data_IF_869475358253
#
_entry.id   IF_869475358253
#
_cell.length_a   1.000
_cell.length_b   1.000
_cell.length_c   1.000
_cell.angle_alpha   90.00
_cell.angle_beta   90.00
_cell.angle_gamma   90.00
#
_symmetry.space_group_name_H-M   'P 1'
#
loop_
_entity.id
_entity.type
_entity.pdbx_description
1 polymer ?
#
# COMPACT_ATOMS: atom_id res chain seq x y z
N UNK A 1 -19.46 -16.85 -4.46
CA UNK A 1 -19.22 -15.84 -3.38
C UNK A 1 -20.20 -14.88 -3.49
N UNK A 2 -20.81 -14.25 -2.01
CA UNK A 2 -21.47 -12.99 -2.37
C UNK A 2 -20.69 -11.66 -2.88
N UNK A 3 -21.17 -10.92 -3.80
CA UNK A 3 -20.97 -9.90 -3.74
C UNK A 3 -21.49 -8.62 -3.80
N UNK A 4 -21.11 -7.33 -3.32
CA UNK A 4 -21.66 -6.04 -2.48
C UNK A 4 -21.46 -5.01 -3.91
N UNK A 5 -22.65 -4.53 -4.14
CA UNK A 5 -22.39 -3.18 -4.99
C UNK A 5 -21.54 -1.76 -3.98
N UNK A 6 -20.75 -1.45 -4.89
CA UNK A 6 -19.21 -0.68 -4.76
C UNK A 6 -20.13 0.70 -3.26
N UNK A 7 -20.81 0.81 -4.08
CA UNK A 7 -21.39 2.06 -3.25
C UNK A 7 -22.43 2.10 -1.80
N UNK A 8 -22.78 0.22 -1.76
CA UNK A 8 -23.00 0.15 -0.65
C UNK A 8 -22.12 -0.04 0.12
N UNK A 9 -21.13 -0.41 0.02
CA UNK A 9 -19.89 -1.10 0.83
C UNK A 9 -19.19 0.81 1.74
N UNK A 10 -19.01 1.83 0.32
CA UNK A 10 -18.78 2.98 0.48
C UNK A 10 -19.98 3.00 1.62
N UNK A 11 -20.88 2.93 2.04
CA UNK A 11 -22.06 3.65 2.69
C UNK A 11 -21.89 3.22 3.98
N UNK A 12 -21.19 1.81 4.13
CA UNK A 12 -21.13 0.97 5.29
C UNK A 12 -20.14 1.49 5.84
N UNK A 13 -18.77 1.67 5.16
CA UNK A 13 -17.95 2.03 5.85
C UNK A 13 -17.86 3.48 6.49
N UNK A 14 -18.40 4.29 5.65
CA UNK A 14 -18.80 5.77 6.58
C UNK A 14 -19.54 5.91 7.50
N UNK A 15 -20.66 5.05 7.33
CA UNK A 15 -21.39 4.63 8.87
C UNK A 15 -20.64 4.14 10.06
N UNK A 16 -20.09 3.22 10.03
CA UNK A 16 -19.23 2.40 10.88
C UNK A 16 -18.13 4.45 11.57
N UNK A 17 -17.57 4.58 10.65
CA UNK A 17 -16.28 5.59 10.82
C UNK A 17 -17.28 6.57 11.38
N UNK A 18 -18.42 7.46 11.08
CA UNK A 18 -19.03 8.38 11.63
C UNK A 18 -19.15 7.86 13.24
N UNK A 19 -19.49 6.64 13.60
CA UNK A 19 -19.90 6.47 14.73
C UNK A 19 -18.71 5.96 15.60
N UNK A 20 -17.14 6.97 15.09
CA UNK A 20 -16.29 6.33 15.50
C UNK A 20 -15.58 7.40 15.84
N UNK A 21 -16.74 8.46 15.72
CA UNK A 21 -15.77 9.99 15.89
C UNK A 21 -15.51 10.96 14.40
N UNK A 22 -15.25 9.88 13.73
CA UNK A 22 -14.82 11.10 12.04
C UNK A 22 -16.24 11.88 11.77
N UNK A 23 -15.56 13.23 11.10
CA UNK A 23 -16.64 13.72 10.71
C UNK A 23 -17.26 13.22 9.16
N UNK A 24 -18.44 13.83 8.42
CA UNK A 24 -19.20 12.50 7.62
C UNK A 24 -18.04 13.11 6.36
N UNK A 25 -17.54 14.30 6.37
CA UNK A 25 -16.45 14.41 5.22
C UNK A 25 -15.43 13.36 5.34
N UNK A 26 -14.64 13.54 6.40
CA UNK A 26 -13.38 12.28 6.48
C UNK A 26 -14.10 10.57 6.47
N UNK A 27 -14.79 10.62 7.38
CA UNK A 27 -16.11 9.35 6.83
C UNK A 27 -16.07 8.83 5.50
N UNK A 28 -16.53 9.67 4.86
CA UNK A 28 -16.89 9.70 3.37
C UNK A 28 -15.23 9.35 2.44
N UNK A 29 -14.39 10.01 2.89
CA UNK A 29 -12.85 9.71 2.00
C UNK A 29 -12.54 8.85 2.27
N UNK A 30 -12.12 8.28 3.90
CA UNK A 30 -11.85 7.39 4.23
C UNK A 30 -12.31 5.73 3.68
N UNK A 31 -14.06 6.24 3.57
CA UNK A 31 -15.10 5.08 3.39
C UNK A 31 -14.12 4.55 1.70
N UNK A 32 -14.16 5.94 0.81
CA UNK A 32 -14.20 5.31 -0.61
C UNK A 32 -12.43 4.44 -0.42
N UNK A 33 -11.22 5.64 0.32
CA UNK A 33 -10.18 4.14 0.06
C UNK A 33 -10.57 3.13 0.69
N UNK A 34 -10.96 2.55 1.18
CA UNK A 34 -11.19 1.09 1.60
C UNK A 34 -11.81 0.03 0.68
N UNK A 35 -13.16 1.18 -0.03
CA UNK A 35 -13.83 0.17 -1.02
C UNK A 35 -13.07 0.29 -2.21
N UNK A 36 -12.11 0.96 -2.38
CA UNK A 36 -11.43 1.71 -3.35
C UNK A 36 -10.79 0.13 -3.45
N UNK A 37 -9.82 -0.42 -2.49
CA UNK A 37 -8.73 -1.26 -2.13
C UNK A 37 -9.47 -2.29 -2.46
N UNK A 38 -10.63 -2.79 -2.06
CA UNK A 38 -11.40 -3.72 -2.01
C UNK A 38 -12.04 -3.70 -3.81
N UNK A 39 -12.62 -2.65 -4.30
CA UNK A 39 -12.80 -2.92 -5.72
C UNK A 39 -11.48 -3.26 -7.12
N UNK A 40 -10.28 -2.72 -6.33
CA UNK A 40 -9.40 -2.96 -7.15
C UNK A 40 -8.53 -4.46 -7.21
N UNK A 41 -9.38 -5.33 -6.35
CA UNK A 41 -9.20 -7.17 -5.42
C UNK A 41 -8.35 -6.67 -4.47
N UNK A 42 -7.65 -6.26 -3.87
CA UNK A 42 -6.80 -5.51 -2.44
C UNK A 42 -7.43 -5.67 -1.09
N UNK A 43 -8.17 -6.97 -1.01
CA UNK A 43 -9.42 -7.04 0.21
C UNK A 43 -8.35 -7.22 1.35
N UNK A 44 -7.07 -7.47 1.49
CA UNK A 44 -6.20 -7.51 2.67
C UNK A 44 -6.44 -5.83 2.93
N UNK A 45 -6.48 -5.43 2.00
CA UNK A 45 -6.02 -3.90 2.60
C UNK A 45 -7.41 -2.71 2.49
N UNK A 46 -8.34 -3.94 2.07
CA UNK A 46 -9.80 -2.93 1.99
C UNK A 46 -11.23 -3.44 3.52
N UNK A 47 -12.10 -4.26 2.83
CA UNK A 47 -13.10 -5.11 3.76
C UNK A 47 -12.05 -5.95 4.47
N UNK A 48 -11.52 -6.44 4.64
CA UNK A 48 -10.65 -7.82 5.59
C UNK A 48 -9.70 -6.88 6.33
N UNK A 49 -9.49 -5.89 6.07
CA UNK A 49 -8.49 -5.15 6.81
C UNK A 49 -9.99 -4.34 8.02
N UNK A 50 -10.58 -3.40 7.09
CA UNK A 50 -11.47 -2.80 7.93
C UNK A 50 -11.75 -3.07 9.64
N UNK A 51 -12.31 -4.45 9.81
CA UNK A 51 -12.34 -4.59 11.21
C UNK A 51 -11.61 -4.54 12.22
N UNK A 52 -10.62 -4.25 11.76
CA UNK A 52 -9.04 -4.62 12.63
C UNK A 52 -8.91 -2.96 13.28
N UNK A 53 -9.13 -1.96 11.60
CA UNK A 53 -8.95 -0.79 12.05
C UNK A 53 -9.83 -0.04 12.51
N UNK A 54 -11.17 -0.50 12.76
CA UNK A 54 -12.03 -0.09 14.10
C UNK A 54 -11.58 -0.41 15.13
N UNK A 55 -11.20 -1.92 15.36
CA UNK A 55 -10.10 -1.81 17.47
C UNK A 55 -9.68 -0.81 16.72
N UNK A 56 -8.62 -0.59 16.30
CA UNK A 56 -7.47 0.44 16.98
C UNK A 56 -8.24 1.30 17.41
N UNK A 57 -9.41 2.34 16.52
CA UNK A 57 -9.91 3.38 17.24
C UNK A 57 -10.55 3.47 18.37
N UNK A 58 -11.34 2.00 18.54
CA UNK A 58 -11.75 1.60 19.98
C UNK A 58 -10.52 1.39 20.82
N UNK A 59 -9.62 0.99 20.58
CA UNK A 59 -8.38 0.96 21.54
C UNK A 59 -7.66 2.50 22.22
N UNK A 60 -8.35 3.06 21.08
CA UNK A 60 -7.59 5.00 20.95
C UNK A 60 -5.87 4.90 20.53
N UNK A 61 -5.79 4.03 19.71
CA UNK A 61 -4.24 4.21 19.13
C UNK A 61 -4.59 4.57 17.43
N UNK A 62 -5.69 4.94 17.40
CA UNK A 62 -5.62 6.17 16.10
C UNK A 62 -6.62 6.87 16.55
N UNK A 63 -6.44 8.63 16.12
CA UNK A 63 -6.99 9.48 16.77
C UNK A 63 -7.96 9.51 15.66
N UNK A 64 -9.08 9.49 15.54
CA UNK A 64 -9.99 9.51 14.46
C UNK A 64 -10.03 11.67 13.62
N UNK A 65 -9.83 12.25 14.92
CA UNK A 65 -9.41 13.55 14.90
C UNK A 65 -7.91 14.02 14.12
N UNK A 66 -7.06 13.40 14.81
CA UNK A 66 -5.78 14.00 14.59
C UNK A 66 -5.66 14.08 13.00
N UNK A 67 -4.85 15.28 12.50
CA UNK A 67 -4.47 15.79 11.55
C UNK A 67 -3.05 15.84 11.12
N UNK A 68 -2.29 15.61 9.81
CA UNK A 68 -1.04 15.42 10.10
C UNK A 68 -0.80 16.76 9.52
N UNK A 69 0.63 17.77 10.50
CA UNK A 69 0.88 19.20 10.24
C UNK A 69 2.34 18.89 10.05
N UNK A 70 2.62 19.77 8.92
CA UNK A 70 4.08 20.54 8.56
C UNK A 70 4.73 20.90 9.55
N UNK A 71 5.82 20.24 9.66
CA UNK A 71 6.60 20.78 11.14
C UNK A 71 8.21 21.60 10.88
N UNK A 72 8.52 21.59 9.49
CA UNK A 72 9.24 21.97 8.98
C UNK A 72 9.42 22.07 6.85
N UNK A 73 9.84 23.24 6.27
CA UNK A 73 9.44 22.99 4.80
C UNK A 73 10.64 23.76 4.48
N UNK A 74 11.27 22.75 3.46
CA UNK A 74 12.78 23.73 2.84
C UNK A 74 12.37 23.53 0.89
N UNK A 75 11.78 24.72 0.28
CA UNK A 75 11.70 24.49 -0.95
C UNK A 75 10.81 23.65 -0.89
N UNK A 76 10.85 22.64 -1.90
CA UNK A 76 10.13 21.31 -2.47
C UNK A 76 10.06 20.22 -1.59
N UNK A 77 10.81 20.43 -0.04
CA UNK A 77 10.88 18.83 0.38
C UNK A 77 10.46 20.16 1.74
N UNK A 78 9.35 18.62 2.19
CA UNK A 78 8.39 18.96 3.84
C UNK A 78 8.52 18.15 4.66
N UNK A 79 8.69 17.95 5.96
CA UNK A 79 8.62 16.84 7.44
C UNK A 79 7.14 17.47 7.88
N UNK A 80 6.35 16.33 8.08
CA UNK A 80 5.06 16.62 8.68
C UNK A 80 4.93 15.06 9.55
N UNK A 81 4.41 15.92 10.73
CA UNK A 81 3.93 15.16 11.65
C UNK A 81 2.29 14.48 11.59
N UNK A 82 2.54 12.96 12.03
CA UNK A 82 0.87 12.81 11.28
C UNK A 82 0.32 12.36 12.86
N UNK A 83 0.79 12.71 13.82
CA UNK A 83 0.08 12.67 15.17
C UNK A 83 -0.87 11.54 15.96
N UNK A 84 -0.67 10.34 15.38
CA UNK A 84 -1.26 9.00 15.23
C UNK A 84 -2.52 9.17 14.52
N UNK A 85 -2.71 9.95 14.14
CA UNK A 85 -3.62 10.16 13.26
C UNK A 85 -4.35 9.11 12.39
N UNK A 86 -5.42 9.54 11.86
CA UNK A 86 -6.15 8.14 10.78
C UNK A 86 -5.36 8.22 9.65
N UNK A 87 -4.50 6.72 9.34
CA UNK A 87 -2.89 6.64 8.06
C UNK A 87 -3.26 7.15 6.55
N UNK A 88 -4.67 6.46 6.34
CA UNK A 88 -5.33 6.60 4.97
C UNK A 88 -5.50 8.22 4.64
N UNK A 89 -6.56 8.96 5.55
CA UNK A 89 -6.38 10.04 5.39
C UNK A 89 -5.09 11.39 5.44
N UNK A 90 -4.18 11.04 6.20
CA UNK A 90 -3.19 11.67 6.56
C UNK A 90 -2.28 11.58 4.98
N UNK A 91 -1.89 9.93 5.23
CA UNK A 91 -1.03 9.79 3.46
C UNK A 91 -1.65 10.65 2.43
N UNK A 92 -3.13 10.62 2.26
CA UNK A 92 -4.09 11.21 1.03
C UNK A 92 -3.43 12.64 0.98
N UNK A 93 -3.63 13.85 2.12
CA UNK A 93 -3.25 14.67 2.27
C UNK A 93 -2.01 15.24 2.08
N UNK A 94 -1.03 14.39 2.74
CA UNK A 94 0.56 14.63 1.59
C UNK A 94 1.04 13.90 0.81
N UNK A 95 0.30 13.20 -0.07
CA UNK A 95 0.34 12.60 -1.51
C UNK A 95 0.03 14.13 -2.62
N UNK A 96 -1.36 14.58 -1.64
CA UNK A 96 -1.52 15.68 -2.49
C UNK A 96 -0.84 17.16 -1.93
N UNK A 97 -0.53 17.28 -1.17
CA UNK A 97 0.85 18.31 -0.93
C UNK A 97 1.64 18.21 -1.87
N UNK A 98 2.36 16.78 -2.16
CA UNK A 98 3.38 16.29 -2.31
C UNK A 98 3.28 16.34 -4.23
N UNK A 99 2.75 16.05 -5.03
CA UNK A 99 1.72 16.64 -5.92
C UNK A 99 1.74 17.98 -6.16
N UNK A 100 0.99 18.90 -5.33
CA UNK A 100 1.18 20.57 -5.73
C UNK A 100 2.70 21.02 -5.44
N UNK A 101 3.56 21.10 -4.57
CA UNK A 101 5.06 21.01 -4.63
C UNK A 101 5.55 21.02 -5.93
N UNK A 102 5.50 19.28 -6.21
CA UNK A 102 6.05 19.00 -7.86
C UNK A 102 5.67 19.88 -9.06
N UNK A 103 4.19 20.38 -8.97
CA UNK A 103 3.83 21.49 -10.34
C UNK A 103 4.11 22.52 -10.00
N UNK A 104 4.48 23.23 -8.44
CA UNK A 104 4.80 24.47 -8.82
C UNK A 104 6.51 24.34 -9.24
N UNK A 105 7.57 23.31 -8.50
CA UNK A 105 9.08 22.80 -8.82
C UNK A 105 9.73 22.45 -9.14
N UNK A 106 9.03 21.41 -9.90
CA UNK A 106 9.28 20.35 -10.86
C UNK A 106 9.04 18.71 -10.34
N UNK A 107 9.51 18.84 -8.52
CA UNK A 107 10.10 17.85 -7.76
C UNK A 107 9.43 18.45 -6.73
N UNK A 108 8.28 17.22 -6.10
CA UNK A 108 7.47 17.79 -4.11
C UNK A 108 7.77 16.55 -3.78
N UNK A 109 8.24 16.48 -2.26
CA UNK A 109 8.81 15.89 -1.34
C UNK A 109 7.81 15.94 -0.15
N UNK A 110 7.14 15.17 0.36
CA UNK A 110 6.62 15.39 1.77
C UNK A 110 6.86 13.76 2.62
N UNK A 111 7.82 14.03 3.86
CA UNK A 111 8.29 13.22 4.66
C UNK A 111 7.37 12.99 5.91
N UNK A 112 6.31 12.10 6.09
CA UNK A 112 5.16 12.32 6.88
C UNK A 112 5.58 11.17 8.18
N UNK A 113 5.95 11.53 9.45
CA UNK A 113 6.58 10.49 10.43
C UNK A 113 5.75 10.57 11.41
N UNK A 114 5.48 9.60 12.39
CA UNK A 114 4.78 9.57 13.14
C UNK A 114 2.96 9.11 13.43
N UNK A 115 2.99 8.95 11.84
CA UNK A 115 1.19 8.52 11.25
C UNK A 115 1.01 6.75 11.66
N UNK A 116 0.02 6.25 11.28
CA UNK A 116 -0.96 5.18 11.37
C UNK A 116 -0.59 4.51 9.91
N UNK A 117 -1.32 2.96 10.33
CA UNK A 117 -0.86 2.56 8.44
C UNK A 117 -2.03 2.83 7.52
N UNK A 118 -0.93 3.32 6.60
CA UNK A 118 -2.13 4.04 5.37
C UNK A 118 -2.77 3.13 4.58
N UNK A 119 -2.75 1.74 5.40
CA UNK A 119 -3.66 0.71 3.94
C UNK A 119 -3.03 0.51 2.37
N UNK A 120 -3.40 0.44 1.56
CA UNK A 120 -2.89 -0.17 0.34
C UNK A 120 -1.70 1.27 -0.18
N UNK A 121 -0.49 1.20 0.00
CA UNK A 121 -0.18 2.11 -1.01
C UNK A 121 0.29 2.47 -2.68
N UNK A 122 -0.71 1.57 -2.89
CA UNK A 122 -0.57 1.90 -4.49
C UNK A 122 -2.00 2.91 -4.63
N UNK A 123 -2.64 2.95 -3.30
CA UNK A 123 -3.83 4.25 -4.09
C UNK A 123 -3.24 5.54 -3.53
N UNK A 124 -1.92 6.14 -3.27
CA UNK A 124 -1.06 7.21 -3.06
C UNK A 124 -0.60 7.19 -4.29
N UNK A 125 -0.24 5.82 -5.20
CA UNK A 125 0.86 6.15 -6.54
C UNK A 125 0.19 6.79 -7.29
N UNK A 126 -1.24 5.76 -7.53
CA UNK A 126 -2.66 6.36 -8.16
C UNK A 126 -3.39 7.65 -7.97
N UNK A 127 -2.63 8.18 -6.77
CA UNK A 127 -3.45 9.92 -6.60
C UNK A 127 -2.34 10.33 -7.62
N UNK A 128 -1.10 10.29 -7.28
CA UNK A 128 0.22 10.93 -7.80
C UNK A 128 -0.36 11.21 -9.93
N UNK A 129 -0.13 9.61 -10.04
CA UNK A 129 -0.59 9.86 -11.47
C UNK A 129 -1.99 10.61 -12.00
N UNK A 130 -2.97 10.26 -10.95
CA UNK A 130 -4.31 11.14 -11.49
C UNK A 130 -3.87 12.44 -11.55
N UNK A 131 -3.24 13.45 -11.01
CA UNK A 131 -2.87 14.38 -10.51
C UNK A 131 -1.98 14.45 -11.94
N UNK A 132 -1.74 13.65 -12.98
CA UNK A 132 -0.32 13.48 -13.86
C UNK A 132 0.93 13.61 -13.58
N UNK A 133 1.12 13.30 -12.51
CA UNK A 133 2.62 13.01 -11.63
C UNK A 133 3.28 11.21 -12.10
N UNK A 134 4.23 11.36 -11.40
CA UNK A 134 5.23 10.69 -11.50
C UNK A 134 5.13 10.20 -9.94
N UNK A 135 4.59 9.25 -9.22
CA UNK A 135 4.89 9.40 -8.26
C UNK A 135 5.73 7.56 -7.43
N UNK A 136 6.60 8.13 -6.38
CA UNK A 136 6.93 7.44 -5.94
C UNK A 136 7.08 7.22 -4.25
N UNK A 137 6.80 6.26 -3.91
CA UNK A 137 6.34 6.08 -2.47
C UNK A 137 6.37 4.90 -1.53
N UNK A 138 6.20 5.19 -0.23
CA UNK A 138 6.83 4.15 0.22
C UNK A 138 6.75 4.04 2.09
N UNK A 139 6.35 3.03 2.85
CA UNK A 139 6.01 3.30 4.22
C UNK A 139 6.96 1.95 5.14
N UNK A 140 7.39 2.64 6.28
CA UNK A 140 7.96 1.56 6.54
C UNK A 140 7.44 0.65 7.61
N UNK A 141 7.17 -0.32 8.29
CA UNK A 141 6.44 -1.58 8.90
C UNK A 141 7.18 -1.79 10.06
N UNK A 142 6.12 -2.30 11.25
CA UNK A 142 6.86 -3.39 11.94
C UNK A 142 7.94 -4.04 11.62
N UNK A 143 9.05 -4.87 12.53
CA UNK A 143 9.54 -5.86 12.07
C UNK A 143 8.97 -6.91 11.94
N UNK A 144 8.97 -7.42 10.41
CA UNK A 144 8.34 -8.67 10.05
C UNK A 144 8.98 -9.84 9.01
N UNK A 145 10.40 -9.62 8.51
CA UNK A 145 11.31 -9.85 8.09
C UNK A 145 12.58 -10.50 8.70
N UNK A 146 12.93 -11.43 8.81
CA UNK A 146 15.07 -11.67 8.69
C UNK A 146 15.66 -11.01 7.68
N UNK A 147 16.26 -10.13 8.24
CA UNK A 147 17.75 -9.45 7.69
C UNK A 147 18.29 -10.79 6.39
N UNK A 148 18.57 -10.56 5.32
CA UNK A 148 19.85 -11.83 4.74
C UNK A 148 20.43 -12.19 5.74
N UNK A 149 20.41 -13.86 5.83
CA UNK A 149 21.36 -14.53 6.72
C UNK A 149 21.07 -14.16 8.49
N UNK A 150 20.00 -13.66 8.44
CA UNK A 150 19.87 -13.53 10.00
C UNK A 150 18.63 -14.39 10.21
N UNK A 151 18.41 -14.97 11.54
CA UNK A 151 16.99 -15.33 11.83
C UNK A 151 16.39 -14.80 12.58
N UNK A 152 16.36 -13.77 13.41
CA UNK A 152 15.19 -13.29 13.79
C UNK A 152 14.58 -11.62 12.73
N UNK A 153 13.45 -11.37 13.09
CA UNK A 153 12.79 -10.40 12.64
C UNK A 153 13.11 -8.99 12.63
N UNK A 154 13.67 -8.66 12.00
CA UNK A 154 14.60 -6.84 12.59
C UNK A 154 14.25 -6.16 11.45
N UNK A 155 13.93 -6.51 10.06
CA UNK A 155 13.27 -5.39 9.55
C UNK A 155 11.86 -5.61 8.62
N UNK A 156 11.62 -4.74 8.08
CA UNK A 156 9.99 -4.51 7.66
C UNK A 156 10.15 -4.92 6.23
N UNK A 157 8.32 -5.36 5.99
CA UNK A 157 8.26 -5.50 4.85
C UNK A 157 8.08 -4.08 3.48
N UNK A 158 8.26 -3.07 3.92
CA UNK A 158 8.19 -2.12 3.60
C UNK A 158 8.20 -1.30 2.47
N UNK A 159 6.37 -1.46 2.01
CA UNK A 159 6.47 -1.67 0.19
C UNK A 159 6.84 -0.15 -0.15
N UNK A 160 7.12 -0.57 -1.12
CA UNK A 160 7.66 0.40 -2.44
C UNK A 160 6.31 0.08 -3.80
N UNK A 161 6.09 1.82 -3.73
CA UNK A 161 5.57 1.92 -4.61
C UNK A 161 5.90 2.92 -5.52
N UNK A 162 5.53 2.76 -7.00
CA UNK A 162 5.84 3.63 -8.30
C UNK A 162 4.77 3.43 -9.20
N UNK A 163 4.38 4.74 -9.55
CA UNK A 163 3.01 5.32 -11.06
C UNK A 163 4.04 6.46 -11.34
N UNK A 164 3.51 5.23 -12.61
CA UNK A 164 3.81 6.72 -14.02
C UNK A 164 2.16 6.61 -14.85
N UNK A 165 1.70 8.47 -15.23
CA UNK A 165 0.35 8.77 -15.20
C UNK A 165 0.35 8.20 -16.57
N UNK A 166 -0.81 8.07 -16.92
CA UNK A 166 -1.21 8.00 -18.22
C UNK A 166 -2.47 8.76 -18.39
N UNK A 167 -2.62 9.71 -19.60
CA UNK A 167 -3.55 10.62 -19.60
C UNK A 167 -5.77 9.93 -19.67
N UNK A 168 -5.53 8.54 -19.97
CA UNK A 168 -6.21 7.59 -20.21
C UNK A 168 -7.12 7.34 -19.15
N UNK A 169 -6.16 7.56 -17.75
CA UNK A 169 -6.57 6.70 -16.59
C UNK A 169 -5.84 5.55 -16.02
N UNK A 170 -5.42 4.67 -17.03
CA UNK A 170 -5.11 3.39 -17.32
C UNK A 170 -3.26 3.42 -16.52
N UNK A 171 -2.90 4.02 -15.57
CA UNK A 171 -1.81 4.21 -15.26
C UNK A 171 -0.90 2.62 -15.20
N UNK A 172 0.37 2.76 -15.28
CA UNK A 172 1.08 1.75 -14.77
C UNK A 172 1.86 2.32 -13.64
N UNK A 173 1.61 1.16 -12.31
CA UNK A 173 1.73 1.10 -11.25
C UNK A 173 2.03 0.12 -10.72
N UNK A 174 3.14 0.15 -10.07
CA UNK A 174 3.70 -1.57 -8.92
C UNK A 174 3.61 -0.82 -7.75
N UNK A 175 2.64 -1.64 -6.89
CA UNK A 175 2.44 -1.87 -5.31
C UNK A 175 2.85 -3.03 -5.02
N UNK A 176 4.44 -3.23 -4.31
CA UNK A 176 5.40 -4.58 -3.55
C UNK A 176 5.67 -3.97 -2.55
N UNK A 177 5.39 -5.17 -1.62
CA UNK A 177 6.07 -4.96 -0.85
C UNK A 177 7.31 -5.87 -1.03
N UNK A 178 8.71 -5.91 0.16
CA UNK A 178 10.08 -6.30 -0.45
C UNK A 178 10.12 -7.94 0.24
N UNK A 179 9.31 -8.25 0.71
CA UNK A 179 9.19 -9.64 1.20
C UNK A 179 8.87 -10.34 -0.24
N UNK A 180 8.96 -11.73 -0.42
CA UNK A 180 9.18 -12.76 -1.94
C UNK A 180 7.57 -12.87 -1.74
N UNK A 181 6.88 -13.03 -0.71
CA UNK A 181 5.15 -13.17 -1.30
C UNK A 181 4.26 -11.59 -0.06
N UNK A 182 3.28 -11.39 -0.34
CA UNK A 182 2.68 -11.11 0.63
C UNK A 182 2.13 -11.91 1.83
N UNK A 183 1.86 -11.31 3.40
CA UNK A 183 1.74 -12.56 4.18
C UNK A 183 -0.38 -12.85 3.84
N UNK A 184 -0.99 -11.74 3.35
CA UNK A 184 -2.10 -12.66 2.41
C UNK A 184 -2.11 -13.62 1.35
N UNK A 185 -0.88 -13.67 0.61
CA UNK A 185 -0.65 -14.54 -0.47
C UNK A 185 -0.32 -16.23 0.33
N UNK A 186 0.63 -15.85 1.50
CA UNK A 186 0.89 -17.05 2.21
C UNK A 186 -0.48 -17.44 2.60
N UNK A 187 -1.40 -16.91 3.36
CA UNK A 187 -2.23 -16.93 4.25
C UNK A 187 -3.03 -17.46 2.81
N UNK A 188 -3.39 -17.26 1.85
CA UNK A 188 -4.29 -17.55 0.43
C UNK A 188 -4.05 -19.16 0.10
N UNK A 189 -2.56 -19.74 -0.08
CA UNK A 189 -1.87 -20.66 -0.13
C UNK A 189 -2.40 -21.63 0.51
N UNK A 190 -1.65 -21.55 1.97
CA UNK A 190 -2.13 -22.34 3.15
C UNK A 190 -4.10 -22.61 3.40
N UNK A 191 -4.75 -21.99 3.00
CA UNK A 191 -6.12 -22.08 2.84
C UNK A 191 -6.95 -22.95 1.97
N UNK A 192 -5.86 -22.53 1.01
CA UNK A 192 -6.73 -23.97 -0.29
C UNK A 192 -5.38 -24.71 -0.19
N UNK A 193 -4.58 -25.11 1.05
CA UNK A 193 -3.74 -26.54 0.82
C UNK A 193 -2.81 -26.57 -0.52
N UNK A 194 -2.05 -25.43 -1.07
CA UNK A 194 -1.37 -25.54 -2.10
C UNK A 194 -0.12 -24.74 -1.55
N UNK A 195 0.90 -25.64 -1.98
CA UNK A 195 2.44 -24.58 -1.75
C UNK A 195 2.88 -23.60 -2.67
N UNK A 196 3.46 -22.26 -2.48
CA UNK A 196 4.17 -21.73 -3.17
C UNK A 196 4.96 -22.08 -4.27
N UNK A 197 5.05 -21.38 -4.89
CA UNK A 197 5.50 -21.94 -6.56
C UNK A 197 7.50 -21.41 -6.17
N UNK A 198 7.62 -20.63 -5.26
CA UNK A 198 9.17 -20.91 -4.89
C UNK A 198 8.94 -20.85 -3.00
N UNK A 199 10.51 -20.76 -2.77
CA UNK A 199 10.40 -20.17 -1.22
C UNK A 199 10.18 -18.89 -0.97
N UNK A 200 8.76 -18.86 -0.07
CA UNK A 200 8.42 -17.85 0.52
C UNK A 200 9.25 -17.68 2.24
N UNK A 201 9.82 -18.04 2.65
CA UNK A 201 10.17 -17.91 3.90
C UNK A 201 11.01 -19.34 4.60
N UNK A 202 10.91 -19.10 6.21
CA UNK A 202 12.05 -20.28 6.76
C UNK A 202 11.22 -20.79 7.18
N UNK A 203 11.30 -22.21 7.69
CA UNK A 203 10.84 -23.10 8.82
C UNK A 203 11.68 -23.05 9.75
N UNK A 204 11.00 -23.46 10.90
CA UNK A 204 11.29 -23.65 12.23
C UNK A 204 12.93 -24.02 12.13
N UNK A 205 13.61 -24.92 11.63
CA UNK A 205 15.00 -25.13 11.24
C UNK A 205 15.65 -24.09 10.65
N UNK A 206 15.05 -23.12 10.29
CA UNK A 206 16.00 -22.02 9.02
C UNK A 206 16.22 -22.47 7.51
N UNK A 207 15.80 -22.98 7.48
CA UNK A 207 15.86 -24.45 6.35
C UNK A 207 14.42 -23.33 5.11
N UNK A 208 14.98 -22.77 3.90
CA UNK A 208 13.98 -22.38 3.35
C UNK A 208 12.65 -23.45 2.58
N UNK A 209 11.50 -22.78 2.22
CA UNK A 209 10.23 -23.32 2.43
C UNK A 209 9.41 -22.97 1.55
N UNK A 210 8.51 -23.68 0.80
CA UNK A 210 7.12 -23.45 -0.47
C UNK A 210 6.06 -23.68 0.70
N UNK A 211 6.26 -24.17 2.01
CA UNK A 211 5.04 -24.86 2.42
C UNK A 211 4.10 -23.24 3.37
N UNK A 212 3.32 -22.71 2.62
CA UNK A 212 2.93 -21.89 3.74
C UNK A 212 2.52 -21.80 5.11
N UNK A 213 2.63 -23.23 5.87
CA UNK A 213 2.42 -23.56 7.07
C UNK A 213 2.88 -23.50 7.92
N UNK A 214 4.47 -23.71 7.22
CA UNK A 214 5.75 -23.95 8.05
C UNK A 214 6.51 -22.47 8.53
N UNK A 215 6.10 -21.39 7.21
CA UNK A 215 6.47 -20.03 7.13
C UNK A 215 5.44 -19.20 8.20
N UNK A 216 4.09 -19.45 7.94
CA UNK A 216 3.06 -19.05 9.32
C UNK A 216 3.53 -19.58 10.37
N UNK A 217 3.84 -20.44 10.93
CA UNK A 217 4.23 -20.50 12.20
C UNK A 217 5.40 -20.03 12.72
N UNK A 218 6.61 -19.68 11.58
CA UNK A 218 7.66 -18.74 12.06
C UNK A 218 7.66 -17.59 12.35
N UNK A 219 6.72 -17.03 11.13
CA UNK A 219 6.59 -15.72 10.90
C UNK A 219 7.84 -15.33 10.15
N UNK A 220 8.65 -15.94 9.54
CA UNK A 220 9.94 -15.24 8.72
C UNK A 220 9.91 -15.84 7.42
N UNK A 221 9.42 -14.54 6.74
CA UNK A 221 9.11 -14.39 5.49
C UNK A 221 10.77 -13.72 4.76
N UNK A 222 10.82 -14.61 3.35
CA UNK A 222 11.90 -14.33 2.38
C UNK A 222 11.74 -12.88 1.87
N UNK A 223 12.79 -11.89 1.84
CA UNK A 223 12.71 -10.56 1.42
C UNK A 223 13.21 -11.03 -0.01
N UNK A 224 12.11 -10.27 -0.92
CA UNK A 224 12.31 -10.65 -2.33
C UNK A 224 13.69 -10.71 -2.85
N UNK A 225 14.29 -11.15 -3.97
CA UNK A 225 15.68 -11.76 -4.99
C UNK A 225 16.47 -11.26 -3.47
N UNK A 226 16.46 -12.46 -1.70
CA UNK A 226 17.14 -12.10 -1.48
C UNK A 226 18.18 -11.54 -0.58
N UNK A 227 18.92 -11.26 -0.65
CA UNK A 227 20.04 -10.01 -0.52
C UNK A 227 19.70 -8.45 -0.87
N UNK A 228 19.31 -8.62 -2.09
CA UNK A 228 18.87 -7.46 -2.84
C UNK A 228 17.41 -6.60 -1.83
N UNK A 229 16.38 -7.65 -1.68
CA UNK A 229 15.05 -7.11 -1.05
C UNK A 229 15.39 -6.45 0.53
N UNK A 230 16.49 -7.88 1.27
CA UNK A 230 17.31 -6.88 2.68
C UNK A 230 17.43 -5.75 2.24
N UNK A 231 18.44 -5.62 1.68
CA UNK A 231 18.79 -4.18 1.11
C UNK A 231 18.02 -2.67 1.41
N UNK A 232 17.64 -3.42 -0.15
CA UNK A 232 16.55 -2.39 -0.06
C UNK A 232 15.56 -2.42 1.01
N UNK A 233 14.75 -3.03 1.88
CA UNK A 233 13.95 -2.87 2.78
C UNK A 233 14.63 -2.24 4.21
N UNK A 234 16.04 -2.04 4.50
CA UNK A 234 16.89 -1.35 5.54
C UNK A 234 17.24 0.22 4.73
N UNK A 235 17.99 0.22 3.37
CA UNK A 235 17.79 1.46 2.72
C UNK A 235 16.36 2.40 2.88
N UNK A 236 15.22 2.17 2.09
CA UNK A 236 13.80 2.41 2.47
C UNK A 236 13.61 2.88 4.05
N UNK A 237 13.78 1.89 4.99
CA UNK A 237 13.55 2.38 6.62
C UNK A 237 14.83 3.55 7.32
N UNK A 238 15.88 3.53 6.35
CA UNK A 238 16.77 4.28 7.22
C UNK A 238 16.67 5.68 6.29
N UNK A 239 16.08 5.66 4.65
CA UNK A 239 16.00 6.98 4.12
C UNK A 239 14.78 7.73 5.22
N UNK A 240 13.53 6.75 5.46
CA UNK A 240 12.54 7.08 5.94
C UNK A 240 12.95 7.90 7.20
N UNK A 241 13.31 7.02 8.03
CA UNK A 241 13.30 7.73 9.67
C UNK A 241 14.32 8.79 9.53
N UNK A 242 15.49 8.90 8.62
CA UNK A 242 16.38 10.05 8.50
C UNK A 242 14.92 11.38 8.39
N UNK A 243 14.70 11.33 6.69
CA UNK A 243 14.20 12.25 6.67
C UNK A 243 12.65 13.02 7.12
N UNK A 244 12.02 12.39 8.69
CA UNK A 244 11.11 11.94 8.87
C UNK A 244 11.27 12.71 10.68
N UNK A 245 12.60 12.33 10.87
CA UNK A 245 13.25 12.01 12.44
C UNK A 245 12.68 11.28 13.28
N UNK A 246 11.74 10.41 12.81
CA UNK A 246 10.63 9.48 13.28
C UNK A 246 10.82 8.15 13.49
N UNK A 247 9.81 7.00 13.71
CA UNK A 247 10.33 5.79 14.20
C UNK A 247 10.71 5.19 12.91
N UNK A 248 11.98 4.17 13.51
CA UNK A 248 11.94 3.61 12.54
C UNK A 248 11.62 1.70 12.60
N UNK A 249 11.66 1.11 11.81
CA UNK A 249 11.29 -0.38 11.64
C UNK A 249 11.47 -0.91 13.70
N UNK A 250 13.01 -0.85 14.15
CA UNK A 250 13.08 -1.36 15.41
C UNK A 250 12.04 -0.61 16.16
N UNK A 251 12.19 0.92 16.34
CA UNK A 251 11.24 1.55 17.29
C UNK A 251 9.77 1.03 16.98
N UNK A 252 8.98 0.84 15.97
CA UNK A 252 8.08 0.30 15.69
C UNK A 252 7.51 -0.87 16.54
N UNK A 253 8.80 -1.75 16.54
CA UNK A 253 8.77 -3.18 17.35
C UNK A 253 8.43 -2.99 18.33
N UNK A 254 8.95 -1.88 19.37
CA UNK A 254 9.12 -1.59 20.45
C UNK A 254 7.54 -1.72 21.08
N UNK A 255 6.66 -0.70 20.10
CA UNK A 255 5.36 -0.66 20.52
C UNK A 255 4.17 -1.85 20.72
N UNK A 256 4.69 -2.93 20.59
CA UNK A 256 3.80 -3.97 20.63
C UNK A 256 2.86 -4.04 19.56
N UNK A 257 2.05 -2.82 18.52
CA UNK A 257 1.26 -2.67 17.55
C UNK A 257 1.92 -1.97 16.32
N UNK A 258 1.29 -2.10 15.49
CA UNK A 258 2.00 -1.15 14.20
C UNK A 258 1.38 -0.05 13.90
N UNK A 259 1.87 1.13 14.84
CA UNK A 259 1.40 2.32 15.55
C UNK A 259 2.79 3.39 14.53
N UNK A 260 2.41 4.60 14.50
CA UNK A 260 3.19 5.74 14.74
C UNK A 260 4.61 5.21 13.56
N UNK A 261 4.08 5.30 12.15
CA UNK A 261 4.78 4.55 11.09
C UNK A 261 5.16 5.83 10.16
N UNK A 262 6.07 5.68 9.16
CA UNK A 262 6.95 6.73 8.58
C UNK A 262 6.48 6.30 7.12
N UNK A 263 5.95 7.35 6.58
CA UNK A 263 5.84 7.21 4.87
C UNK A 263 6.16 8.66 4.43
N UNK A 264 6.87 8.25 3.24
CA UNK A 264 7.76 9.24 2.29
C UNK A 264 6.71 9.25 0.50
N UNK A 265 6.64 10.27 0.50
CA UNK A 265 5.99 11.05 -0.68
C UNK A 265 6.99 11.72 -1.63
N UNK A 266 7.24 11.46 -2.97
CA UNK A 266 8.44 11.66 -3.58
C UNK A 266 7.28 11.95 -5.21
N UNK A 267 7.47 13.08 -5.31
CA UNK A 267 6.29 13.17 -6.55
C UNK A 267 7.47 13.85 -7.88
N UNK A 268 6.92 13.60 -8.82
CA UNK A 268 8.15 14.94 -10.40
C UNK A 268 6.83 14.71 -11.03
N UNK A 269 7.19 16.28 -11.47
CA UNK A 269 5.57 16.45 -12.62
C UNK A 269 6.80 16.27 -13.86
N UNK A 270 6.21 15.35 -14.58
CA UNK A 270 6.67 14.91 -16.17
C UNK A 270 6.57 16.49 -16.99
N UNK A 271 5.28 17.02 -17.39
CA UNK A 271 5.20 18.09 -18.13
C UNK A 271 6.07 19.33 -17.79
N UNK A 272 6.82 19.45 -16.96
CA UNK A 272 8.27 19.92 -17.17
C UNK A 272 8.81 19.74 -18.07
N UNK A 273 9.18 18.91 -18.53
CA UNK A 273 10.11 18.17 -19.74
C UNK A 273 9.22 17.83 -21.11
N UNK A 274 8.54 17.17 -20.79
CA UNK A 274 7.37 16.32 -21.83
C UNK A 274 5.82 16.64 -21.94
N UNK A 275 5.50 17.32 -23.37
CA UNK A 275 3.80 17.23 -23.10
C UNK A 275 2.90 15.67 -22.45
N UNK A 276 1.77 15.89 -22.23
CA UNK A 276 0.63 14.76 -22.10
C UNK A 276 0.84 14.10 -22.98
N UNK A 277 0.89 14.38 -24.62
CA UNK A 277 1.19 13.18 -25.95
C UNK A 277 2.83 12.64 -25.61
N UNK A 278 3.87 13.60 -25.43
CA UNK A 278 4.90 12.92 -25.25
C UNK A 278 5.12 11.55 -24.33
N UNK A 279 4.40 11.81 -23.07
CA UNK A 279 4.01 11.15 -21.71
C UNK A 279 3.77 10.03 -22.41
N UNK A 280 2.37 10.31 -23.03
CA UNK A 280 1.72 9.04 -23.11
C UNK A 280 2.15 8.14 -24.53
N UNK A 281 2.87 8.38 -25.10
CA UNK A 281 3.39 7.64 -26.51
C UNK A 281 4.82 6.94 -26.14
N UNK A 282 5.71 7.64 -25.04
CA UNK A 282 6.72 7.04 -24.38
C UNK A 282 6.08 5.45 -23.74
N UNK A 283 5.15 5.95 -22.21
CA UNK A 283 4.61 4.70 -21.73
C UNK A 283 3.79 3.41 -22.47
N UNK A 284 3.00 3.82 -23.49
CA UNK A 284 2.17 3.20 -24.32
C UNK A 284 3.16 2.17 -25.16
N UNK A 285 4.81 2.78 -25.95
CA UNK A 285 5.24 1.72 -26.74
C UNK A 285 5.98 1.03 -25.71
N UNK A 286 6.20 1.33 -24.68
CA UNK A 286 6.88 0.82 -23.63
C UNK A 286 6.18 -0.72 -23.42
N UNK A 287 4.96 0.01 -22.50
CA UNK A 287 3.85 -0.87 -22.63
C UNK A 287 3.43 -2.13 -23.04
N UNK A 288 3.26 -1.57 -24.91
CA UNK A 288 2.99 -2.33 -25.78
C UNK A 288 4.40 -3.44 -26.16
N UNK A 289 5.39 -3.02 -25.79
CA UNK A 289 6.47 -3.40 -25.82
C UNK A 289 6.78 -5.07 -25.21
N UNK A 290 6.11 -4.88 -24.17
CA UNK A 290 6.21 -5.47 -22.96
C UNK A 290 4.70 -6.50 -23.57
N UNK A 291 3.61 -5.99 -23.52
CA UNK A 291 2.81 -6.81 -23.73
C UNK A 291 3.18 -8.02 -25.40
N UNK A 292 3.27 -7.56 -25.95
CA UNK A 292 3.94 -8.15 -27.17
C UNK A 292 4.98 -9.82 -26.82
N UNK A 293 5.63 -9.90 -25.79
CA UNK A 293 6.13 -10.75 -25.45
C UNK A 293 4.84 -12.25 -25.29
N UNK A 294 5.59 -13.47 -26.19
CA UNK A 294 5.05 -14.46 -25.78
C UNK A 294 5.06 -15.07 -24.60
N UNK A 295 3.88 -15.19 -23.96
CA UNK A 295 3.84 -15.73 -23.06
C UNK A 295 4.47 -17.38 -22.85
N UNK A 296 4.79 -17.81 -21.68
CA UNK A 296 5.14 -18.75 -20.93
C UNK A 296 4.52 -20.12 -21.35
N UNK A 297 3.18 -20.25 -21.06
CA UNK A 297 2.15 -20.68 -21.04
C UNK A 297 1.16 -20.54 -22.08
N UNK A 298 0.56 -22.05 -23.03
CA UNK A 298 -0.07 -21.35 -23.67
C UNK A 298 -1.38 -21.00 -23.50
N UNK A 299 -2.14 -19.90 -23.78
CA UNK A 299 -3.36 -19.21 -23.64
C UNK A 299 -3.37 -18.57 -22.28
N UNK A 300 -2.20 -18.04 -21.96
CA UNK A 300 -1.23 -17.03 -20.53
C UNK A 300 -1.89 -15.87 -21.30
N UNK A 301 -1.42 -14.70 -20.43
CA UNK A 301 -0.93 -13.53 -20.78
C UNK A 301 0.12 -12.70 -19.90
N UNK A 302 0.58 -11.77 -20.34
CA UNK A 302 2.27 -10.85 -20.26
C UNK A 302 0.86 -9.72 -19.26
N UNK A 303 0.96 -9.14 -18.25
CA UNK A 303 0.80 -8.02 -17.99
C UNK A 303 1.95 -7.08 -17.18
N UNK A 304 1.30 -5.90 -17.27
CA UNK A 304 2.36 -4.93 -16.89
C UNK A 304 1.72 -4.13 -15.43
N UNK A 305 2.36 -3.93 -14.90
CA UNK A 305 2.12 -3.33 -13.50
C UNK A 305 1.28 -2.21 -13.23
N UNK A 306 -0.28 -3.10 -12.42
CA UNK A 306 -1.39 -1.83 -12.47
C UNK A 306 -2.63 -2.87 -13.23
N UNK A 307 -2.47 -3.64 -13.94
CA UNK A 307 -3.35 -4.18 -15.24
C UNK A 307 -4.74 -4.59 -14.85
N UNK A 308 -3.67 -5.92 -14.21
CA UNK A 308 -4.77 -6.77 -12.73
C UNK A 308 -5.74 -5.98 -11.66
N UNK A 309 -4.98 -4.69 -11.62
CA UNK A 309 -6.02 -4.55 -10.91
C UNK A 309 -7.29 -3.19 -11.41
N UNK A 310 -6.94 -3.20 -12.67
CA UNK A 310 -7.46 -2.36 -13.46
C UNK A 310 -8.90 -3.62 -14.23
N UNK A 311 -8.46 -4.64 -14.63
CA UNK A 311 -9.20 -6.02 -14.90
C UNK A 311 -10.26 -6.00 -13.76
N UNK A 312 -9.66 -6.43 -12.29
CA UNK A 312 -10.20 -6.01 -11.17
C UNK A 312 -11.49 -5.17 -11.11
N UNK A 313 -11.21 -3.88 -11.00
CA UNK A 313 -11.70 -2.48 -10.90
C UNK A 313 -13.53 -2.44 -11.95
N UNK A 314 -12.99 -2.91 -12.94
CA UNK A 314 -13.85 -3.16 -14.54
C UNK A 314 -14.91 -4.18 -13.86
N UNK A 315 -14.17 -5.00 -13.36
CA UNK A 315 -15.80 -6.12 -13.65
C UNK A 315 -16.57 -6.12 -12.18
N UNK A 316 -15.28 -5.61 -11.35
CA UNK A 316 -16.07 -5.79 -9.66
C UNK A 316 -16.79 -4.21 -9.73
N UNK A 317 -17.20 -3.13 -10.72
CA UNK A 317 -17.94 -2.31 -10.90
C UNK A 317 -19.50 -2.88 -11.07
N UNK A 318 -19.24 -3.99 -12.26
CA UNK A 318 -20.44 -4.02 -13.15
C UNK A 318 -20.65 -5.61 -12.31
N UNK A 319 -19.94 -6.09 -11.65
CA UNK A 319 -21.01 -7.52 -10.79
C UNK A 319 -20.98 -7.35 -9.12
N UNK A 320 -20.75 -6.06 -8.75
CA UNK A 320 -20.48 -5.68 -7.04
C UNK A 320 -18.57 -6.72 -6.64
N UNK A 321 -18.33 -6.10 -5.60
CA UNK A 321 -17.02 -6.60 -4.89
C UNK A 321 -17.07 -7.78 -4.58
N UNK A 322 -16.38 -8.63 -4.60
CA UNK A 322 -16.33 -10.07 -3.96
C UNK A 322 -15.82 -9.61 -2.54
N UNK A 323 -17.05 -10.62 -1.39
CA UNK A 323 -16.53 -10.71 0.17
C UNK A 323 -16.79 -11.85 0.85
N UNK A 324 -15.86 -11.81 1.25
CA UNK A 324 -15.70 -12.69 2.86
C UNK A 324 -17.27 -12.81 3.36
N UNK A 325 -18.26 -13.36 3.23
CA UNK A 325 -19.82 -13.39 4.09
C UNK A 325 -19.55 -12.23 5.32
N UNK A 326 -18.95 -13.84 6.30
CA UNK A 326 -18.90 -13.39 8.09
C UNK A 326 -17.59 -12.06 7.93
N UNK A 327 -17.04 -11.74 7.06
CA UNK A 327 -16.32 -10.44 7.17
C UNK A 327 -17.13 -8.88 6.59
N UNK A 328 -18.11 -9.35 5.91
CA UNK A 328 -19.11 -8.47 5.71
C UNK A 328 -20.13 -8.35 6.52
N UNK A 329 -20.79 -9.14 7.06
CA UNK A 329 -21.87 -9.28 7.93
C UNK A 329 -21.11 -9.00 9.33
N UNK A 330 -19.94 -8.85 9.42
CA UNK A 330 -19.10 -8.32 11.26
C UNK A 330 -19.49 -6.42 10.81
N UNK A 331 -18.90 -5.68 9.88
CA UNK A 331 -19.04 -4.84 9.22
C UNK A 331 -20.50 -3.73 9.55
N UNK A 332 -21.41 -5.30 9.05
CA UNK A 332 -23.07 -4.07 8.79
C UNK A 332 -23.09 -4.18 10.47
N UNK A 333 -22.74 -4.95 11.48
CA UNK A 333 -23.17 -5.03 12.90
C UNK A 333 -22.28 -3.89 13.61
N UNK A 334 -21.38 -3.46 13.01
CA UNK A 334 -20.57 -2.31 14.29
C UNK A 334 -21.70 -1.21 13.85
#
# INVERSE_FOLDING_TARGET
MKRVPYEEMVAQFARVLEKKGFTASDAQDAAIIFAQNSLAGVFSHGLNRFPRVVSYLEKGEIDPAARATCVSSMGSIERWDGHRGFGPLNAKRAMDRACELAKQNGVGVVALGNNNHWMRGGTYGWLAADHGCIGICWSNTMPNMPAWGGKDRKIGNNPLIMAVPRSNGEHAMIDCAVSQFSYGKIEDCRLRGVQLPVPGGYNEKGELTTDPAEIEKTWRVLPMGYWKGSGLSIALDLIATVLTNGNSVHTIGTFGDEIGLTQIMIVIDPAKFNTVEETDAIVDAILADVKSSEPVTEGGEVYYPGELELKNIKENKELGVPVIEEVWESVLKM
#
